data_IF_545143802199
#
_entry.id   IF_545143802199
#
_cell.length_a   1.000
_cell.length_b   1.000
_cell.length_c   1.000
_cell.angle_alpha   90.00
_cell.angle_beta   90.00
_cell.angle_gamma   90.00
#
_symmetry.space_group_name_H-M   'P 1'
#
loop_
_entity.id
_entity.type
_entity.pdbx_description
1 polymer ?
#
# COMPACT_ATOMS: atom_id res chain seq x y z
N UNK A 1 -15.52 15.71 -9.97
CA UNK A 1 -14.49 16.55 -9.49
C UNK A 1 -13.19 16.14 -9.86
N UNK A 2 -11.74 16.92 -10.12
CA UNK A 2 -10.41 16.48 -10.21
C UNK A 2 -10.39 15.66 -8.32
N UNK A 3 -10.00 14.03 -8.34
CA UNK A 3 -9.55 13.94 -7.20
C UNK A 3 -8.70 14.87 -6.66
N UNK A 4 -8.98 14.88 -5.10
CA UNK A 4 -8.36 15.74 -3.92
C UNK A 4 -7.16 15.13 -4.16
N UNK A 5 -5.98 16.02 -4.31
CA UNK A 5 -4.69 15.14 -3.70
C UNK A 5 -4.20 14.64 -2.09
N UNK A 6 -5.23 15.28 -1.65
CA UNK A 6 -5.28 15.05 0.10
C UNK A 6 -6.34 12.94 -0.01
N UNK A 7 -7.32 13.28 -1.11
CA UNK A 7 -7.94 11.91 -0.78
C UNK A 7 -7.12 11.06 -1.30
N UNK A 8 -6.18 11.13 -2.60
CA UNK A 8 -5.51 10.03 -2.98
C UNK A 8 -3.98 10.04 -1.81
N UNK A 9 -3.94 10.83 -0.84
CA UNK A 9 -2.63 11.01 -0.05
C UNK A 9 -3.05 10.11 1.04
N UNK A 10 -4.68 10.14 1.56
CA UNK A 10 -5.08 9.45 2.57
C UNK A 10 -5.31 8.43 2.16
N UNK A 11 -5.84 7.98 0.94
CA UNK A 11 -5.91 6.12 0.46
C UNK A 11 -4.69 5.65 0.30
N UNK A 12 -3.33 6.57 0.32
CA UNK A 12 -1.88 5.50 0.34
C UNK A 12 -1.79 5.02 1.59
N UNK A 13 -1.78 6.60 2.22
CA UNK A 13 -1.20 6.67 3.53
C UNK A 13 -2.19 4.98 4.82
N UNK A 14 -3.47 5.37 4.39
CA UNK A 14 -4.18 3.59 4.83
C UNK A 14 -3.87 2.89 3.93
N UNK A 15 -3.12 2.67 3.01
CA UNK A 15 -2.98 1.46 2.05
C UNK A 15 -1.27 1.08 3.23
N UNK A 16 -0.64 2.20 2.98
CA UNK A 16 0.75 2.05 3.85
C UNK A 16 0.84 1.09 5.04
N UNK A 17 -0.37 2.27 5.97
CA UNK A 17 0.06 1.75 7.43
C UNK A 17 -0.61 0.43 7.76
N UNK A 18 -1.79 -0.10 6.81
CA UNK A 18 -2.31 -1.47 7.23
C UNK A 18 -1.60 -2.33 6.67
N UNK A 19 -0.80 -2.65 5.72
CA UNK A 19 0.19 -3.05 5.24
C UNK A 19 1.48 -3.85 5.95
N UNK A 20 1.46 -4.62 6.87
CA UNK A 20 2.27 -5.45 7.84
C UNK A 20 3.01 -6.41 7.88
N UNK A 21 4.32 -6.59 8.37
CA UNK A 21 4.32 -7.88 8.59
C UNK A 21 5.63 -8.42 9.66
N UNK A 22 5.90 -9.25 10.21
CA UNK A 22 7.39 -9.61 11.24
C UNK A 22 8.71 -9.28 10.73
N UNK A 23 9.11 -8.50 11.26
CA UNK A 23 10.59 -8.24 10.74
C UNK A 23 11.44 -9.05 11.24
N UNK A 24 12.75 -9.19 11.31
CA UNK A 24 13.86 -9.83 11.67
C UNK A 24 14.18 -9.78 12.80
N UNK A 25 13.75 -8.49 13.71
CA UNK A 25 13.91 -8.45 15.34
C UNK A 25 12.11 -8.65 15.52
N UNK A 26 11.86 -9.36 15.23
CA UNK A 26 10.32 -10.22 15.46
C UNK A 26 9.27 -9.15 15.65
N UNK A 27 9.26 -7.89 15.79
CA UNK A 27 8.37 -7.09 15.73
C UNK A 27 7.23 -7.08 14.40
N UNK A 28 6.25 -6.51 14.45
CA UNK A 28 5.74 -5.79 13.52
C UNK A 28 5.45 -4.36 13.26
N UNK A 29 5.55 -4.27 12.22
CA UNK A 29 6.31 -3.29 11.16
C UNK A 29 5.21 -2.99 10.07
N UNK A 30 4.94 -2.27 9.83
CA UNK A 30 4.12 -1.60 8.75
C UNK A 30 4.98 -1.04 7.66
N UNK A 31 4.55 -0.84 6.55
CA UNK A 31 4.81 -0.42 5.22
C UNK A 31 5.38 1.68 5.26
N UNK A 32 4.27 1.86 5.84
CA UNK A 32 4.37 2.99 6.33
C UNK A 32 5.78 3.74 7.49
N UNK A 33 5.92 2.65 8.57
CA UNK A 33 7.07 3.28 9.05
C UNK A 33 8.44 2.73 8.76
N UNK A 34 8.29 1.38 8.10
CA UNK A 34 9.70 0.84 7.11
C UNK A 34 10.41 2.29 6.27
N UNK A 35 9.25 2.92 5.75
CA UNK A 35 9.28 3.85 4.56
C UNK A 35 9.91 5.38 5.36
N UNK A 36 9.51 5.47 6.71
CA UNK A 36 9.55 6.34 7.96
C UNK A 36 9.06 7.40 7.32
N UNK A 37 7.78 7.43 6.77
CA UNK A 37 7.00 8.87 5.99
C UNK A 37 6.59 9.61 7.29
N UNK A 38 7.35 10.61 7.30
CA UNK A 38 6.70 11.91 8.23
C UNK A 38 7.95 12.52 9.25
N UNK A 39 9.07 11.01 9.20
CA UNK A 39 10.19 11.32 9.89
C UNK A 39 11.19 12.05 8.90
N UNK A 40 11.77 13.40 9.17
CA UNK A 40 12.99 13.80 8.50
C UNK A 40 13.22 14.14 6.84
N UNK A 41 12.16 13.93 5.71
CA UNK A 41 11.49 14.77 5.28
C UNK A 41 12.02 14.02 3.83
N UNK A 42 12.07 12.87 3.58
CA UNK A 42 12.00 12.27 1.87
C UNK A 42 10.80 11.38 2.49
N UNK A 43 10.28 11.26 1.04
CA UNK A 43 10.04 9.61 1.10
C UNK A 43 11.37 8.74 0.65
N UNK A 44 11.29 8.34 1.46
CA UNK A 44 12.26 7.22 1.11
C UNK A 44 11.45 6.39 -0.04
N UNK A 45 11.60 5.35 -0.72
CA UNK A 45 11.09 5.01 -2.03
C UNK A 45 10.80 3.71 -1.88
N UNK A 46 10.07 2.96 -2.32
CA UNK A 46 9.48 1.23 -2.02
C UNK A 46 10.89 0.45 -2.59
N UNK A 47 11.19 1.38 -3.68
CA UNK A 47 13.07 0.69 -4.59
C UNK A 47 13.84 0.60 -3.52
N UNK A 48 13.96 1.49 -2.28
CA UNK A 48 15.14 1.57 -1.78
C UNK A 48 15.04 0.66 -0.64
N UNK A 49 13.86 0.40 -0.21
CA UNK A 49 13.38 -1.00 0.83
C UNK A 49 14.45 -2.49 0.67
N UNK A 50 15.18 -2.53 1.60
CA UNK A 50 15.93 -4.07 1.99
C UNK A 50 15.15 -4.83 1.13
N UNK A 51 15.21 -5.89 1.17
CA UNK A 51 14.81 -7.09 0.28
C UNK A 51 13.74 -7.99 1.60
N UNK A 52 13.99 -8.00 2.79
CA UNK A 52 13.23 -8.78 3.43
C UNK A 52 12.31 -8.39 3.96
N UNK A 53 12.35 -6.88 3.96
CA UNK A 53 10.92 -5.56 3.81
C UNK A 53 9.74 -5.91 2.33
N UNK A 54 10.55 -5.80 1.35
CA UNK A 54 9.75 -6.07 0.24
C UNK A 54 9.24 -7.20 0.52
N UNK A 55 9.53 -8.34 0.24
CA UNK A 55 9.12 -9.84 1.09
C UNK A 55 8.03 -10.01 2.08
N UNK A 56 8.29 -9.07 3.06
CA UNK A 56 7.05 -8.84 3.99
C UNK A 56 6.01 -8.33 3.65
N UNK A 57 5.99 -7.03 2.90
CA UNK A 57 5.60 -5.98 2.17
C UNK A 57 4.81 -6.88 1.33
N UNK A 58 5.29 -7.57 0.22
CA UNK A 58 4.44 -8.28 -1.01
C UNK A 58 3.72 -9.35 -0.66
N UNK A 59 3.86 -10.07 0.34
CA UNK A 59 3.20 -11.54 1.21
C UNK A 59 1.85 -11.04 2.00
N UNK A 60 2.13 -9.89 2.57
CA UNK A 60 1.13 -9.22 2.90
C UNK A 60 0.12 -8.94 2.11
N UNK A 61 0.30 -7.93 1.47
CA UNK A 61 -0.55 -7.54 0.57
C UNK A 61 -0.92 -8.68 -0.41
N UNK A 62 -0.18 -9.85 -0.71
CA UNK A 62 -0.93 -11.11 -1.60
C UNK A 62 -1.73 -11.21 -0.72
N UNK A 63 -1.74 -11.41 0.90
CA UNK A 63 -2.80 -11.87 2.27
C UNK A 63 -4.10 -11.14 1.55
N UNK A 64 -3.92 -9.65 1.71
CA UNK A 64 -4.76 -8.85 1.65
C UNK A 64 -5.70 -9.06 0.53
N UNK A 65 -5.31 -9.45 -0.96
CA UNK A 65 -5.92 -9.12 -2.21
C UNK A 65 -6.32 -10.55 -2.27
N UNK A 66 -6.13 -11.68 -1.90
CA UNK A 66 -5.94 -12.59 -1.91
C UNK A 66 -5.50 -13.61 -3.29
N UNK A 67 -4.00 -12.97 -3.76
CA UNK A 67 -3.44 -12.89 -5.22
C UNK A 67 -2.22 -13.38 -4.57
N UNK A 68 -2.13 -14.94 -5.16
CA UNK A 68 -0.60 -15.67 -4.76
C UNK A 68 -0.17 -16.28 -6.25
N UNK A 69 -0.39 -15.62 -7.14
CA UNK A 69 0.10 -16.22 -8.48
C UNK A 69 1.77 -16.43 -8.46
N UNK A 70 2.49 -15.41 -7.58
CA UNK A 70 3.69 -15.58 -8.16
C UNK A 70 4.36 -15.51 -6.20
N UNK A 71 5.42 -16.53 -6.35
CA UNK A 71 6.19 -16.49 -4.99
C UNK A 71 7.24 -15.20 -4.98
N UNK A 72 7.20 -14.86 -3.39
CA UNK A 72 8.51 -13.48 -3.23
C UNK A 72 9.52 -14.21 -4.21
N UNK A 73 9.85 -15.37 -3.38
CA UNK A 73 11.38 -15.46 -3.59
C UNK A 73 11.78 -15.80 -4.87
N UNK A 74 10.68 -16.37 -5.70
CA UNK A 74 11.24 -16.80 -7.59
C UNK A 74 11.78 -14.79 -7.91
N UNK A 75 10.84 -14.06 -7.32
CA UNK A 75 11.44 -12.60 -8.50
C UNK A 75 12.49 -11.99 -7.99
N UNK A 76 13.63 -11.80 -8.26
CA UNK A 76 14.70 -10.53 -8.40
C UNK A 76 13.71 -9.42 -7.77
N UNK A 77 14.99 -8.35 -6.93
CA UNK A 77 14.18 -7.72 -5.91
C UNK A 77 13.77 -6.22 -6.62
N UNK A 78 14.09 -5.99 -7.78
CA UNK A 78 13.86 -4.75 -8.48
C UNK A 78 12.59 -5.30 -8.79
N UNK A 79 12.28 -6.02 -9.39
CA UNK A 79 10.54 -6.68 -9.84
C UNK A 79 9.69 -6.62 -8.67
N UNK A 80 10.31 -7.41 -7.71
CA UNK A 80 9.86 -7.13 -6.40
C UNK A 80 9.37 -5.74 -5.91
N UNK A 81 9.98 -4.78 -5.78
CA UNK A 81 9.78 -3.70 -5.72
C UNK A 81 8.64 -2.82 -6.55
N UNK A 82 8.78 -3.14 -7.67
CA UNK A 82 7.76 -2.81 -8.91
C UNK A 82 6.28 -3.49 -8.24
N UNK A 83 6.32 -4.53 -8.22
CA UNK A 83 4.79 -5.39 -7.47
C UNK A 83 4.46 -4.83 -6.55
N UNK A 84 5.27 -4.40 -5.65
CA UNK A 84 5.05 -3.90 -4.24
C UNK A 84 3.55 -2.81 -4.10
N UNK A 85 4.58 -1.82 -5.40
CA UNK A 85 4.58 -0.51 -6.00
C UNK A 85 3.11 -0.46 -6.41
N UNK A 86 2.80 -1.17 -7.62
CA UNK A 86 2.22 -1.76 -8.72
C UNK A 86 0.53 -1.91 -7.49
N UNK A 87 0.90 -3.05 -6.61
CA UNK A 87 -0.24 -3.24 -5.72
C UNK A 87 -0.69 -2.28 -4.99
N UNK A 88 0.30 -1.53 -4.06
CA UNK A 88 0.19 -0.34 -3.05
C UNK A 88 -1.20 0.75 -3.56
N UNK A 89 -0.52 0.97 -5.19
CA UNK A 89 -1.27 1.80 -5.67
C UNK A 89 -2.81 1.02 -6.29
N UNK A 90 -3.30 0.36 -7.06
CA UNK A 90 -3.88 -0.65 -7.50
C UNK A 90 -5.21 -0.52 -6.08
N UNK A 91 -4.71 -1.03 -4.68
CA UNK A 91 -4.85 -0.66 -3.43
C UNK A 91 -5.78 0.69 -3.30
N UNK A 92 -4.99 1.90 -3.03
CA UNK A 92 -5.30 2.70 -2.59
C UNK A 92 -6.51 3.64 -3.70
N UNK A 93 -6.12 2.99 -5.46
CA UNK A 93 -7.49 3.28 -6.02
C UNK A 93 -8.56 2.73 -5.67
N UNK A 94 -8.75 1.31 -5.28
CA UNK A 94 -10.22 0.51 -4.74
C UNK A 94 -10.71 1.60 -3.81
N UNK A 95 -9.58 1.85 -2.64
CA UNK A 95 -10.36 2.76 -1.25
C UNK A 95 -11.06 4.09 -2.26
N UNK A 96 -10.49 4.38 -3.12
CA UNK A 96 -10.76 6.30 -3.69
C UNK A 96 -11.83 5.76 -4.75
N UNK A 97 -11.85 5.12 -5.29
CA UNK A 97 -13.19 4.28 -6.29
C UNK A 97 -14.44 3.93 -5.11
N UNK A 98 -14.37 3.17 -4.26
CA UNK A 98 -15.47 2.82 -3.65
C UNK A 98 -15.90 4.48 -2.62
N UNK A 99 -14.78 5.10 -2.03
CA UNK A 99 -15.65 6.58 -1.51
C UNK A 99 -16.21 7.68 -2.28
N UNK A 100 -15.92 7.33 -4.06
CA UNK A 100 -16.71 7.62 -4.87
C UNK A 100 -18.55 7.24 -4.99
N UNK A 101 -18.33 6.10 -4.59
CA UNK A 101 -19.55 5.30 -5.11
C UNK A 101 -20.54 5.41 -3.72
N UNK A 102 -20.03 5.96 -2.11
CA UNK A 102 -20.55 6.23 -1.57
C UNK A 102 -21.38 7.26 -1.13
N UNK A 103 -20.29 8.61 -1.83
CA UNK A 103 -20.82 9.55 -1.78
C UNK A 103 -22.00 10.35 -2.69
N UNK A 104 -21.60 9.34 -3.85
CA UNK A 104 -23.00 9.07 -4.90
C UNK A 104 -24.33 8.86 -4.75
N UNK A 105 -24.18 7.84 -3.66
CA UNK A 105 -25.76 6.62 -3.12
C UNK A 105 -26.56 7.79 -1.65
N UNK A 106 -25.02 8.35 -1.40
CA UNK A 106 -25.56 9.28 -0.45
C UNK A 106 -26.57 10.48 -0.90
N UNK A 107 -25.91 11.41 -2.21
CA UNK A 107 -27.01 12.03 -2.35
C UNK A 107 -28.19 12.16 -3.16
N UNK A 108 -28.43 10.46 -3.48
CA UNK A 108 -29.34 10.31 -4.47
C UNK A 108 -30.41 9.77 -3.30
N UNK A 109 -30.07 9.14 -2.04
CA UNK A 109 -30.93 9.12 -0.85
C UNK A 109 -31.62 10.62 -0.14
N UNK A 110 -31.37 12.15 -0.58
CA UNK A 110 -31.24 13.16 0.03
C UNK A 110 -32.31 13.78 -1.13
N UNK A 111 -32.46 13.21 -2.17
CA UNK A 111 -33.26 13.99 -3.33
C UNK A 111 -34.84 13.06 -3.11
#
# INVERSE_FOLDING_TARGET
MPKNIKEIMIALNKVLTTTVWVNEDRQIISLADELKIGHNNAPRSIEDLPRASLVGAYVSLQIRTDNFEIAAESMDTKTLALRVKGMVFAEAKKIMDAADIEEKSSVARAA
#
